data_IF_107800958658
#
_entry.id   IF_107800958658
#
_cell.length_a   1.000
_cell.length_b   1.000
_cell.length_c   1.000
_cell.angle_alpha   90.00
_cell.angle_beta   90.00
_cell.angle_gamma   90.00
#
_symmetry.space_group_name_H-M   'P 1'
#
loop_
_entity.id
_entity.type
_entity.pdbx_description
1 polymer ?
#
# COMPACT_ATOMS: atom_id res chain seq x y z
N UNK A 1 19.82 50.49 6.95
CA UNK A 1 20.59 48.45 6.90
C UNK A 1 19.75 47.52 7.37
N UNK A 2 19.37 47.17 5.79
CA UNK A 2 18.04 46.46 6.06
C UNK A 2 18.57 44.67 5.81
N UNK A 3 18.92 44.12 6.91
CA UNK A 3 19.16 42.79 7.42
C UNK A 3 18.09 42.09 6.56
N UNK A 4 18.58 41.82 5.15
CA UNK A 4 18.16 41.19 3.76
C UNK A 4 17.82 39.58 4.74
N UNK A 5 16.58 39.68 5.38
CA UNK A 5 15.94 38.34 5.41
C UNK A 5 15.87 37.63 4.19
N UNK A 6 16.60 36.80 4.02
CA UNK A 6 16.48 35.82 2.53
C UNK A 6 15.49 34.79 2.90
N UNK A 7 14.44 35.23 2.67
CA UNK A 7 13.26 34.33 2.43
C UNK A 7 13.50 33.09 1.27
N UNK A 8 14.55 32.66 1.96
CA UNK A 8 14.76 31.00 1.40
C UNK A 8 13.51 30.53 1.78
N UNK A 9 12.81 30.31 0.47
CA UNK A 9 11.67 29.63 0.20
C UNK A 9 12.32 28.47 -0.05
N UNK A 10 11.81 27.59 1.35
CA UNK A 10 11.76 26.01 2.12
C UNK A 10 10.95 25.79 0.98
N UNK A 11 11.28 25.32 -0.63
CA UNK A 11 10.96 24.20 -1.41
C UNK A 11 10.07 23.02 -0.75
N UNK A 12 9.76 23.36 0.13
CA UNK A 12 9.18 21.64 0.83
C UNK A 12 8.92 21.05 -0.72
N UNK A 13 9.14 19.65 -0.75
CA UNK A 13 9.14 19.07 -1.63
C UNK A 13 8.35 18.48 -2.08
N UNK A 14 7.37 18.34 -1.60
CA UNK A 14 5.74 18.00 -2.22
C UNK A 14 5.35 18.70 -2.71
N UNK A 15 5.45 20.07 -3.24
CA UNK A 15 4.96 21.41 -4.26
C UNK A 15 5.77 20.67 -5.45
N UNK A 16 6.37 19.37 -5.39
CA UNK A 16 6.49 18.95 -7.00
C UNK A 16 6.09 17.87 -7.21
N UNK A 17 5.59 17.99 -8.33
CA UNK A 17 4.50 17.11 -9.44
C UNK A 17 5.23 16.12 -8.97
N UNK A 18 6.39 15.49 -9.45
CA UNK A 18 7.45 14.15 -8.69
C UNK A 18 7.00 13.65 -7.78
N UNK A 19 6.95 13.96 -6.63
CA UNK A 19 6.63 13.52 -5.10
C UNK A 19 5.46 12.99 -5.59
N UNK A 20 4.48 13.83 -5.86
CA UNK A 20 2.92 13.20 -5.54
C UNK A 20 2.90 11.95 -7.11
N UNK A 21 3.43 11.97 -7.77
CA UNK A 21 3.31 11.12 -9.18
C UNK A 21 4.36 9.54 -8.07
N UNK A 22 5.25 9.99 -7.54
CA UNK A 22 6.13 9.16 -6.87
C UNK A 22 5.30 7.98 -5.60
N UNK A 23 4.72 8.97 -5.13
CA UNK A 23 3.59 8.42 -4.12
C UNK A 23 2.64 7.49 -4.92
N UNK A 24 1.68 7.72 -5.99
CA UNK A 24 0.94 7.03 -6.54
C UNK A 24 1.66 5.95 -6.81
N UNK A 25 2.67 5.83 -7.50
CA UNK A 25 3.32 4.60 -8.20
C UNK A 25 3.34 4.06 -6.91
N UNK A 26 3.89 3.93 -6.04
CA UNK A 26 4.05 3.25 -4.48
C UNK A 26 2.25 2.20 -4.19
N UNK A 27 1.42 3.21 -4.19
CA UNK A 27 -0.12 2.56 -4.04
C UNK A 27 -0.21 1.85 -4.83
N UNK A 28 -0.39 2.17 -6.68
CA UNK A 28 -0.44 0.85 -7.60
C UNK A 28 0.06 0.04 -7.37
N UNK A 29 1.49 -0.12 -7.26
CA UNK A 29 2.34 -1.27 -6.36
C UNK A 29 2.08 -1.73 -5.71
N UNK A 30 1.55 -1.35 -4.44
CA UNK A 30 0.90 -2.14 -3.12
C UNK A 30 -0.31 -3.10 -3.71
N UNK A 31 -1.28 -2.45 -4.54
CA UNK A 31 -2.26 -2.97 -4.97
C UNK A 31 -1.90 -4.38 -5.70
N UNK A 32 -0.84 -4.19 -6.36
CA UNK A 32 -0.50 -4.94 -7.36
C UNK A 32 0.25 -6.31 -6.53
N UNK A 33 1.21 -5.98 -6.06
CA UNK A 33 1.41 -6.95 -4.45
C UNK A 33 0.26 -8.17 -4.04
N UNK A 34 -0.83 -7.13 -3.60
CA UNK A 34 -1.74 -7.31 -2.60
C UNK A 34 -2.51 -8.62 -4.00
N UNK A 35 -2.61 -8.28 -5.38
CA UNK A 35 -3.64 -9.53 -6.14
C UNK A 35 -2.88 -10.41 -6.18
N UNK A 36 -1.22 -10.22 -6.72
CA UNK A 36 -0.15 -11.19 -6.88
C UNK A 36 -0.29 -12.35 -5.00
N UNK A 37 -0.25 -11.69 -4.51
CA UNK A 37 -0.10 -12.61 -3.00
C UNK A 37 -1.39 -13.39 -2.81
N UNK A 38 -2.52 -13.23 -3.00
CA UNK A 38 -3.82 -13.56 -2.88
C UNK A 38 -3.74 -14.70 -4.09
N UNK A 39 -3.56 -14.04 -5.38
CA UNK A 39 -3.25 -15.31 -6.62
C UNK A 39 -2.40 -16.62 -6.31
N UNK A 40 -1.15 -16.32 -5.40
CA UNK A 40 -0.14 -17.19 -5.12
C UNK A 40 -0.71 -18.21 -3.97
N UNK A 41 -1.34 -17.41 -2.68
CA UNK A 41 -1.69 -18.13 -1.88
C UNK A 41 -2.83 -19.20 -1.91
N UNK A 42 -3.80 -18.54 -3.50
CA UNK A 42 -4.77 -19.94 -4.06
C UNK A 42 -4.42 -20.51 -4.58
N UNK A 43 -3.78 -20.49 -5.46
CA UNK A 43 -2.41 -21.41 -6.68
C UNK A 43 -1.70 -22.44 -5.53
N UNK A 44 -1.21 -21.57 -4.20
CA UNK A 44 -0.61 -23.18 -3.39
C UNK A 44 -1.51 -23.75 -2.82
N UNK A 45 -3.05 -23.16 -2.02
CA UNK A 45 -3.92 -24.21 -1.87
C UNK A 45 -4.32 -24.88 -2.66
N UNK A 46 -4.41 -24.84 -3.73
CA UNK A 46 -5.05 -25.45 -4.75
C UNK A 46 -4.47 -26.63 -5.39
N UNK A 47 -3.29 -26.18 -6.08
CA UNK A 47 -2.40 -27.12 -7.19
C UNK A 47 -1.31 -27.45 -5.92
N UNK A 48 -0.32 -26.30 -5.66
CA UNK A 48 0.26 -26.67 -4.60
C UNK A 48 0.19 -28.11 -3.83
N UNK A 49 -0.82 -27.64 -3.31
CA UNK A 49 -1.15 -29.55 -2.35
C UNK A 49 -1.38 -30.43 -3.12
N UNK A 50 -1.86 -30.85 -4.31
CA UNK A 50 -1.74 -31.75 -5.04
C UNK A 50 -0.95 -32.01 -5.47
N UNK A 51 0.14 -31.44 -5.99
CA UNK A 51 1.84 -31.85 -6.27
C UNK A 51 2.24 -32.37 -4.84
N UNK A 52 2.15 -31.89 -3.65
CA UNK A 52 2.79 -32.73 -2.41
C UNK A 52 2.07 -33.70 -2.19
N UNK A 53 0.85 -33.61 -1.80
CA UNK A 53 0.13 -35.30 -0.97
C UNK A 53 -0.41 -35.97 -2.58
N UNK A 54 -0.48 -35.57 -3.31
CA UNK A 54 -1.15 -36.35 -4.65
C UNK A 54 -2.64 -36.15 -4.67
N UNK A 55 -3.01 -37.24 -4.99
CA UNK A 55 -5.14 -37.12 -5.49
C UNK A 55 -5.43 -37.13 -4.36
N UNK A 56 -5.81 -35.59 -4.39
CA UNK A 56 -6.56 -35.48 -3.01
C UNK A 56 -7.90 -34.95 -4.06
N UNK A 57 -9.08 -34.74 -3.67
CA UNK A 57 -10.57 -34.63 -4.34
C UNK A 57 -10.50 -32.95 -4.56
N UNK A 58 -11.52 -32.64 -5.51
CA UNK A 58 -10.98 -31.28 -6.38
C UNK A 58 -11.83 -30.35 -5.22
N UNK A 59 -13.19 -30.85 -4.39
CA UNK A 59 -13.50 -30.16 -3.37
C UNK A 59 -12.77 -29.86 -2.19
N UNK A 60 -11.83 -30.61 -1.64
CA UNK A 60 -11.38 -29.90 -0.62
C UNK A 60 -9.97 -29.14 -1.30
N UNK A 61 -9.46 -29.58 -2.27
CA UNK A 61 -8.23 -28.24 -3.11
C UNK A 61 -8.59 -27.05 -3.30
N UNK A 62 -9.79 -26.96 -3.42
CA UNK A 62 -10.32 -26.13 -3.47
C UNK A 62 -11.10 -24.85 -2.46
N UNK A 63 -11.92 -25.60 -1.50
CA UNK A 63 -11.56 -25.59 -0.25
C UNK A 63 -10.40 -24.75 0.48
N UNK A 64 -8.88 -25.72 0.63
CA UNK A 64 -8.22 -25.27 0.98
C UNK A 64 -7.69 -23.69 0.11
N UNK A 65 -7.59 -24.01 -0.79
CA UNK A 65 -6.76 -22.80 -1.73
C UNK A 65 -7.66 -21.40 -1.58
N UNK A 66 -8.95 -21.54 -1.21
CA UNK A 66 -9.65 -20.25 -0.64
C UNK A 66 -9.76 -19.82 0.48
N UNK A 67 -9.63 -20.85 1.82
CA UNK A 67 -9.07 -20.66 3.05
C UNK A 67 -7.49 -19.90 2.66
N UNK A 68 -6.44 -20.05 2.19
CA UNK A 68 -5.10 -20.09 2.32
C UNK A 68 -5.54 -18.17 1.59
N UNK A 69 -6.01 -18.34 0.41
CA UNK A 69 -6.29 -16.95 -0.13
C UNK A 69 -7.04 -15.92 1.05
N UNK A 70 -8.20 -16.49 1.52
CA UNK A 70 -8.87 -14.95 2.43
C UNK A 70 -7.80 -14.67 3.61
N UNK A 71 -7.34 -15.61 4.13
CA UNK A 71 -6.07 -15.54 5.38
C UNK A 71 -5.12 -14.38 4.89
N UNK A 72 -4.73 -14.41 3.90
CA UNK A 72 -3.44 -13.58 3.07
C UNK A 72 -3.98 -12.10 2.67
N UNK A 73 -5.60 -12.43 2.28
CA UNK A 73 -5.94 -11.83 1.58
C UNK A 73 -6.66 -10.32 3.12
N UNK A 74 -6.95 -11.15 3.85
CA UNK A 74 -7.55 -10.29 5.32
C UNK A 74 -5.92 -9.61 5.64
N UNK A 75 -4.86 -10.03 5.80
CA UNK A 75 -3.03 -9.74 6.35
C UNK A 75 -3.46 -8.76 5.88
N UNK A 76 -3.08 -8.84 4.29
CA UNK A 76 -2.94 -7.80 3.45
C UNK A 76 -3.70 -6.52 3.30
N UNK A 77 -4.73 -7.11 3.01
CA UNK A 77 -6.14 -5.87 3.30
C UNK A 77 -5.73 -4.70 4.24
N UNK A 78 -4.88 -5.76 5.34
CA UNK A 78 -5.08 -4.75 6.81
C UNK A 78 -4.21 -3.98 6.70
N UNK A 79 -2.94 -4.95 5.84
CA UNK A 79 -1.37 -3.50 5.43
C UNK A 79 -1.42 -2.70 5.29
N UNK A 80 -2.15 -2.92 3.97
CA UNK A 80 -2.82 -1.59 2.78
C UNK A 80 -3.66 -0.51 3.17
N UNK A 81 -4.48 -0.61 3.77
CA UNK A 81 -5.66 0.10 5.19
C UNK A 81 -4.91 0.91 5.76
N UNK A 82 -3.89 0.45 6.65
CA UNK A 82 -3.09 1.13 7.77
C UNK A 82 -2.24 1.95 6.85
N UNK A 83 -1.62 1.84 5.82
CA UNK A 83 -0.58 2.25 5.44
C UNK A 83 -1.13 3.71 3.99
N UNK A 84 -2.05 3.14 3.42
CA UNK A 84 -2.92 4.65 2.94
C UNK A 84 -3.76 5.36 4.55
N UNK A 85 -3.78 5.18 4.90
CA UNK A 85 -4.46 6.16 6.42
C UNK A 85 -2.90 6.67 7.01
N UNK A 86 -1.97 5.89 7.26
CA UNK A 86 -0.75 6.66 7.39
C UNK A 86 -0.03 7.61 6.59
N UNK A 87 -0.44 7.35 5.11
CA UNK A 87 0.12 8.51 3.97
C UNK A 87 -1.05 9.29 3.60
N UNK A 88 -2.34 9.25 4.05
CA UNK A 88 -2.77 10.34 4.69
C UNK A 88 -3.10 11.17 5.65
N UNK A 89 -2.65 10.95 6.53
CA UNK A 89 -2.18 11.50 8.10
C UNK A 89 -1.09 12.62 7.93
N UNK A 90 0.09 11.90 7.15
CA UNK A 90 1.01 13.05 7.08
C UNK A 90 0.67 14.21 6.10
N UNK A 91 -0.04 14.37 5.02
CA UNK A 91 -0.62 15.50 4.26
C UNK A 91 -1.56 16.34 5.66
N UNK A 92 -1.86 15.86 6.33
CA UNK A 92 -2.99 17.13 7.08
C UNK A 92 -2.11 18.13 7.93
N UNK A 93 -0.75 17.80 8.22
CA UNK A 93 0.20 18.31 9.49
C UNK A 93 0.88 19.35 8.45
N UNK A 94 0.88 19.20 7.42
CA UNK A 94 1.30 20.29 6.66
C UNK A 94 0.60 21.07 5.71
N UNK A 95 -0.78 20.80 5.37
CA UNK A 95 -1.55 21.84 5.19
C UNK A 95 -2.19 22.60 6.58
N UNK A 96 -2.04 22.57 7.83
CA UNK A 96 -2.42 22.95 8.76
C UNK A 96 -1.13 24.28 9.15
N UNK A 97 0.03 23.45 8.91
CA UNK A 97 1.04 24.48 9.28
C UNK A 97 1.09 25.72 7.85
N UNK A 98 0.87 25.56 6.63
CA UNK A 98 0.39 26.07 5.67
C UNK A 98 -0.53 27.41 6.03
N UNK A 99 -1.90 27.17 6.41
CA UNK A 99 -2.23 27.54 6.91
C UNK A 99 -2.20 29.02 8.00
N UNK A 100 -1.63 28.04 9.22
CA UNK A 100 -1.28 29.43 10.32
C UNK A 100 -0.03 30.09 9.97
N UNK A 101 0.51 30.30 8.98
CA UNK A 101 1.75 31.40 8.98
C UNK A 101 0.93 32.21 7.53
N UNK A 102 -0.30 31.88 7.81
CA UNK A 102 -0.60 33.33 6.60
C UNK A 102 -1.68 34.40 6.93
N UNK A 103 -1.99 33.65 8.72
CA UNK A 103 -2.49 35.05 9.33
C UNK A 103 -1.54 35.85 9.87
#
# INVERSE_FOLDING_TARGET
MTKNVDSIKRKFPEDTFGYQVKQMNKHLVAIFQFIVSVAAGFAFGFIGVELIIGSLDFGFRLLLGIICALTIALAELYFLAKKLNEDLQFEYPIERHKNVKIE
#
